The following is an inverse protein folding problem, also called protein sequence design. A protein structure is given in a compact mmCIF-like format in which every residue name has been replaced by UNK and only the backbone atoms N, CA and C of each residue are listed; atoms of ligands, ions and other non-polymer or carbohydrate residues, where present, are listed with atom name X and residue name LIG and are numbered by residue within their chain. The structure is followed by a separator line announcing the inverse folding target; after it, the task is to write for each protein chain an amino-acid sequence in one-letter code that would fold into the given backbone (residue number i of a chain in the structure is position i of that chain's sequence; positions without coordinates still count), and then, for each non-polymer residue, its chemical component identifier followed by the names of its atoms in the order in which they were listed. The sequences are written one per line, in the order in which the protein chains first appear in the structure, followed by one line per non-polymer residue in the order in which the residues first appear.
data_IF_893007972189
#
_entry.id   IF_893007972189
#
_cell.length_a   1.000
_cell.length_b   1.000
_cell.length_c   1.000
_cell.angle_alpha   90.00
_cell.angle_beta   90.00
_cell.angle_gamma   90.00
#
_symmetry.space_group_name_H-M   'P 1'
#
loop_
_entity.id
_entity.type
_entity.pdbx_description
1 polymer ?
#
# COMPACT_ATOMS: atom_id res chain seq x y z
N UNK A 1 47.85 10.44 -9.16
CA UNK A 1 47.74 9.73 -8.09
C UNK A 1 46.37 10.92 -7.47
N UNK A 2 44.87 10.06 -7.11
CA UNK A 2 44.96 8.47 -6.82
C UNK A 2 43.70 8.21 -6.98
N UNK A 3 43.39 7.08 -7.79
CA UNK A 3 42.22 6.25 -7.72
C UNK A 3 41.27 5.81 -6.31
N UNK A 4 40.67 6.56 -6.17
CA UNK A 4 39.91 6.05 -4.88
C UNK A 4 38.81 4.95 -5.08
N UNK A 5 39.36 3.80 -5.15
CA UNK A 5 38.49 2.39 -5.48
C UNK A 5 37.60 2.15 -4.09
N UNK A 6 35.97 2.47 -3.79
CA UNK A 6 35.21 1.85 -2.39
C UNK A 6 34.69 0.70 -2.97
N UNK A 7 35.49 -0.34 -1.98
CA UNK A 7 34.97 -1.81 -1.85
C UNK A 7 33.79 -1.41 -0.76
N UNK A 8 33.08 -2.43 -1.47
CA UNK A 8 31.74 -2.34 -0.59
C UNK A 8 31.83 -4.22 -0.16
N UNK A 9 32.20 -4.89 0.59
CA UNK A 9 32.46 -5.85 1.24
C UNK A 9 30.99 -6.86 1.28
N UNK A 10 30.54 -7.80 0.78
CA UNK A 10 29.27 -8.40 1.13
C UNK A 10 29.74 -9.85 2.17
N UNK A 11 28.59 -9.35 2.94
CA UNK A 11 28.81 -10.55 4.37
C UNK A 11 27.46 -11.65 3.87
N UNK A 12 28.20 -12.44 3.18
CA UNK A 12 27.29 -14.07 2.90
C UNK A 12 26.85 -14.61 4.27
N UNK A 13 25.50 -15.20 4.19
CA UNK A 13 24.92 -15.60 5.43
C UNK A 13 24.86 -17.29 4.58
N UNK A 14 25.46 -18.00 5.01
CA UNK A 14 25.22 -19.63 4.98
C UNK A 14 23.99 -19.87 5.72
N UNK A 15 22.86 -20.69 5.23
CA UNK A 15 21.81 -21.84 5.96
C UNK A 15 22.44 -23.05 5.47
N UNK A 16 22.24 -23.67 6.53
CA UNK A 16 22.95 -25.07 6.70
C UNK A 16 21.17 -25.90 6.41
N UNK A 17 21.14 -26.80 5.90
CA UNK A 17 20.03 -27.76 5.39
C UNK A 17 19.99 -29.31 6.01
N UNK A 18 19.81 -29.20 7.69
CA UNK A 18 19.40 -30.49 7.54
C UNK A 18 18.26 -31.04 8.15
N UNK A 19 17.25 -31.62 7.59
CA UNK A 19 16.50 -32.71 8.19
C UNK A 19 16.54 -34.09 7.44
N UNK A 20 16.19 -35.29 7.75
CA UNK A 20 16.00 -36.32 7.17
C UNK A 20 14.55 -37.51 7.11
N UNK A 21 14.59 -37.78 6.12
CA UNK A 21 13.64 -38.80 6.06
C UNK A 21 12.50 -39.51 7.30
N UNK A 22 11.28 -39.32 7.00
CA UNK A 22 10.72 -40.88 7.73
C UNK A 22 9.60 -40.75 6.81
N UNK A 23 9.14 -41.98 6.61
CA UNK A 23 8.11 -42.59 5.30
C UNK A 23 6.70 -43.18 6.30
N UNK A 24 6.24 -43.50 5.54
CA UNK A 24 4.94 -44.07 5.61
C UNK A 24 3.82 -43.77 7.20
N UNK A 25 2.17 -43.48 6.32
CA UNK A 25 1.22 -44.38 6.24
C UNK A 25 0.01 -43.69 5.91
N UNK A 26 -0.84 -44.53 5.44
CA UNK A 26 -2.35 -44.57 4.95
C UNK A 26 -3.66 -44.38 6.26
N UNK A 27 -4.36 -43.64 5.64
CA UNK A 27 -6.32 -43.94 5.81
C UNK A 27 -6.75 -43.07 5.44
N UNK A 28 -7.22 -42.36 4.50
CA UNK A 28 -9.02 -43.00 3.96
C UNK A 28 -9.69 -42.17 4.31
N UNK A 29 -10.66 -41.29 3.84
CA UNK A 29 -12.03 -41.06 3.51
C UNK A 29 -12.87 -40.85 5.37
N UNK A 30 -12.93 -39.73 5.08
CA UNK A 30 -14.84 -39.71 5.26
C UNK A 30 -15.07 -38.08 5.41
N UNK A 31 -15.74 -37.40 4.15
CA UNK A 31 -15.79 -35.96 3.93
C UNK A 31 -17.73 -36.07 3.95
N UNK A 32 -18.28 -35.98 4.89
CA UNK A 32 -19.79 -35.50 5.50
C UNK A 32 -20.35 -35.74 6.54
N UNK A 33 -21.16 -35.30 7.71
CA UNK A 33 -21.65 -35.40 8.10
C UNK A 33 -22.09 -34.16 9.18
N UNK A 34 -22.70 -33.27 8.96
CA UNK A 34 -24.04 -32.49 10.01
C UNK A 34 -25.01 -33.00 10.27
N UNK A 35 -25.11 -33.54 11.47
CA UNK A 35 -26.62 -33.31 11.72
C UNK A 35 -26.51 -33.65 13.38
N UNK A 36 -25.70 -33.62 14.65
CA UNK A 36 -25.81 -34.23 15.98
C UNK A 36 -27.01 -33.71 16.56
N UNK A 37 -27.95 -34.73 16.91
CA UNK A 37 -29.20 -34.71 18.18
C UNK A 37 -28.84 -33.16 19.05
N UNK A 38 -29.84 -32.82 19.81
CA UNK A 38 -30.20 -31.63 20.32
C UNK A 38 -30.82 -32.34 21.57
N UNK A 39 -29.80 -32.41 22.55
CA UNK A 39 -30.02 -32.79 24.36
C UNK A 39 -29.51 -31.53 25.12
N UNK A 40 -30.97 -31.28 25.45
CA UNK A 40 -30.97 -30.25 26.32
C UNK A 40 -30.22 -30.28 28.12
N UNK A 41 -29.24 -28.98 27.98
CA UNK A 41 -29.61 -28.75 29.39
C UNK A 41 -28.13 -29.22 30.66
N UNK A 42 -27.07 -28.45 30.63
CA UNK A 42 -26.75 -28.36 32.20
C UNK A 42 -25.90 -26.82 32.39
N UNK A 43 -26.78 -26.00 32.82
CA UNK A 43 -26.22 -24.58 33.37
C UNK A 43 -25.50 -24.58 33.98
N UNK A 44 -24.22 -24.16 33.42
CA UNK A 44 -22.90 -24.05 34.58
C UNK A 44 -21.89 -22.73 34.44
N UNK A 45 -22.20 -22.08 35.62
CA UNK A 45 -22.58 -20.39 35.67
C UNK A 45 -20.75 -20.50 35.60
N UNK A 46 -20.36 -20.05 34.30
CA UNK A 46 -18.68 -19.60 34.14
C UNK A 46 -18.67 -18.44 33.92
N UNK A 47 -18.30 -17.24 35.24
CA UNK A 47 -17.45 -16.33 34.65
C UNK A 47 -16.18 -16.57 33.63
N UNK A 48 -16.16 -16.30 32.75
CA UNK A 48 -15.31 -16.40 31.84
C UNK A 48 -15.30 -16.02 30.29
N UNK A 49 -16.30 -14.43 30.41
CA UNK A 49 -16.73 -13.82 28.77
C UNK A 49 -15.78 -13.31 28.53
N UNK A 50 -14.97 -12.22 28.96
CA UNK A 50 -13.74 -11.55 28.33
C UNK A 50 -12.79 -12.10 27.87
N UNK A 51 -12.70 -13.41 28.50
CA UNK A 51 -11.43 -14.35 27.91
C UNK A 51 -11.71 -14.89 26.21
N UNK A 52 -13.24 -15.03 26.43
CA UNK A 52 -13.30 -16.02 25.36
C UNK A 52 -13.39 -14.66 23.88
N UNK A 53 -13.51 -13.54 24.13
CA UNK A 53 -13.94 -12.52 22.89
C UNK A 53 -12.61 -12.43 22.85
N UNK A 54 -11.43 -11.83 23.65
CA UNK A 54 -10.03 -12.08 23.92
C UNK A 54 -9.36 -13.00 23.24
N UNK A 55 -10.22 -13.93 22.82
CA UNK A 55 -9.07 -15.08 22.32
C UNK A 55 -9.56 -15.40 20.71
N UNK A 56 -10.74 -14.67 20.81
CA UNK A 56 -11.49 -14.63 19.49
C UNK A 56 -10.55 -13.68 18.68
N UNK A 57 -10.48 -12.26 19.15
CA UNK A 57 -9.52 -11.13 18.99
C UNK A 57 -7.97 -11.68 18.52
N UNK A 58 -7.27 -12.23 19.34
CA UNK A 58 -6.46 -12.87 19.00
C UNK A 58 -5.87 -13.90 18.22
N UNK A 59 -7.12 -15.10 17.75
CA UNK A 59 -7.27 -15.61 17.04
C UNK A 59 -7.31 -14.55 15.29
N UNK A 60 -8.02 -13.65 15.09
CA UNK A 60 -8.02 -12.81 14.28
C UNK A 60 -7.08 -12.15 13.98
N UNK A 61 -5.93 -12.04 14.87
CA UNK A 61 -4.82 -11.21 14.85
C UNK A 61 -3.36 -12.24 14.61
N UNK A 62 -3.90 -13.79 14.52
CA UNK A 62 -3.04 -14.23 14.80
C UNK A 62 -2.79 -15.45 13.65
N UNK A 63 -3.54 -14.94 12.35
CA UNK A 63 -3.77 -15.01 11.30
C UNK A 63 -3.39 -16.36 10.52
N UNK A 64 -4.32 -17.07 10.31
CA UNK A 64 -4.00 -18.94 9.96
C UNK A 64 -3.18 -18.05 8.16
N UNK A 65 -2.23 -18.27 8.07
CA UNK A 65 -1.58 -18.01 6.42
C UNK A 65 -1.82 -19.84 6.14
N UNK A 66 -2.28 -19.54 5.03
CA UNK A 66 -2.13 -21.23 3.88
C UNK A 66 -0.65 -21.07 3.70
N UNK A 67 -0.40 -22.53 4.01
CA UNK A 67 1.05 -22.72 3.25
C UNK A 67 1.07 -22.28 2.18
N UNK A 68 2.08 -21.48 1.76
CA UNK A 68 2.44 -21.03 0.09
C UNK A 68 2.07 -21.68 -0.97
N UNK A 69 1.85 -22.10 -1.85
CA UNK A 69 2.13 -22.66 -3.02
C UNK A 69 3.60 -22.42 -3.35
N UNK A 70 4.10 -23.13 -3.94
CA UNK A 70 5.91 -23.18 -4.30
C UNK A 70 5.33 -22.56 -5.85
N UNK A 71 5.95 -21.49 -6.19
CA UNK A 71 5.86 -20.82 -7.73
C UNK A 71 6.95 -21.70 -8.67
N UNK A 72 5.86 -21.80 -9.73
CA UNK A 72 7.12 -22.84 -10.98
C UNK A 72 7.85 -21.80 -11.33
N UNK A 73 8.92 -22.27 -11.89
CA UNK A 73 9.98 -21.54 -12.52
C UNK A 73 10.03 -20.57 -13.47
N UNK A 74 9.15 -20.69 -14.48
CA UNK A 74 8.43 -20.02 -15.12
C UNK A 74 7.34 -18.80 -14.68
N UNK A 75 6.82 -19.14 -13.30
CA UNK A 75 6.18 -18.08 -12.59
C UNK A 75 6.78 -17.30 -11.96
N UNK A 76 7.93 -17.82 -11.88
CA UNK A 76 9.19 -16.56 -10.50
C UNK A 76 9.48 -16.21 -11.89
N UNK A 77 9.99 -16.39 -13.08
CA UNK A 77 10.65 -15.24 -14.30
C UNK A 77 9.40 -14.51 -14.32
N UNK A 78 8.31 -14.80 -14.80
CA UNK A 78 6.92 -13.75 -14.80
C UNK A 78 7.01 -12.48 -13.73
N UNK A 79 6.70 -13.22 -12.91
CA UNK A 79 7.03 -12.18 -11.44
C UNK A 79 7.84 -11.46 -11.50
N UNK A 80 9.17 -11.78 -11.65
CA UNK A 80 10.67 -11.13 -11.41
C UNK A 80 10.61 -10.04 -12.86
N UNK A 81 10.31 -10.60 -13.87
CA UNK A 81 9.75 -9.47 -15.34
C UNK A 81 8.94 -8.27 -14.96
N UNK A 82 8.10 -8.69 -13.83
CA UNK A 82 6.44 -7.43 -13.89
C UNK A 82 7.05 -6.93 -12.86
N UNK A 83 7.74 -7.23 -12.09
CA UNK A 83 8.43 -6.65 -10.72
C UNK A 83 9.70 -5.31 -11.34
N UNK A 84 10.36 -5.87 -12.37
CA UNK A 84 11.24 -4.97 -12.93
C UNK A 84 10.87 -4.02 -13.85
N UNK A 85 9.56 -4.15 -14.65
CA UNK A 85 8.52 -3.14 -15.43
C UNK A 85 7.89 -2.63 -14.33
N UNK A 86 7.14 -2.87 -13.77
CA UNK A 86 6.71 -1.84 -12.22
C UNK A 86 7.65 -0.58 -11.75
N UNK A 87 8.77 -1.52 -11.25
CA UNK A 87 9.74 -0.33 -10.67
C UNK A 87 10.34 0.67 -12.43
N UNK A 88 10.67 0.14 -13.26
CA UNK A 88 10.72 0.88 -14.19
C UNK A 88 9.49 1.83 -14.76
N UNK A 89 8.42 1.88 -14.28
CA UNK A 89 7.43 2.79 -14.46
C UNK A 89 7.41 3.49 -13.47
N UNK A 90 7.17 3.31 -12.80
CA UNK A 90 7.01 4.00 -11.26
C UNK A 90 8.28 4.88 -11.10
N UNK A 91 9.61 4.92 -11.62
CA UNK A 91 10.39 5.84 -11.79
C UNK A 91 10.04 6.89 -12.52
N UNK A 92 9.87 6.31 -13.96
CA UNK A 92 9.28 7.26 -14.95
C UNK A 92 8.45 8.04 -14.81
N UNK A 93 7.52 7.54 -13.80
CA UNK A 93 6.31 8.57 -13.24
C UNK A 93 6.83 9.68 -12.19
N UNK A 94 7.61 8.92 -11.17
CA UNK A 94 8.19 9.66 -10.68
C UNK A 94 9.17 11.04 -11.16
N UNK A 95 9.99 10.11 -12.22
CA UNK A 95 10.53 11.78 -12.86
C UNK A 95 9.77 12.79 -13.24
N UNK A 96 8.44 12.33 -14.23
CA UNK A 96 7.76 13.01 -14.84
C UNK A 96 7.26 14.35 -13.75
N UNK A 97 6.68 14.05 -12.51
CA UNK A 97 6.26 14.25 -11.20
C UNK A 97 7.00 15.62 -10.69
N UNK A 98 8.51 14.96 -10.67
CA UNK A 98 9.26 15.91 -10.12
C UNK A 98 9.80 17.23 -11.26
N UNK A 99 10.23 16.61 -12.68
CA UNK A 99 10.43 17.43 -13.28
C UNK A 99 8.85 18.94 -13.40
N UNK A 100 8.07 18.64 -13.67
CA UNK A 100 6.43 19.22 -13.62
C UNK A 100 6.80 20.55 -12.29
N UNK A 101 7.37 19.43 -11.16
CA UNK A 101 7.42 20.26 -9.94
C UNK A 101 8.24 21.40 -9.78
N UNK A 102 9.39 21.11 -10.55
CA UNK A 102 10.63 21.75 -10.55
C UNK A 102 10.18 23.07 -11.69
N UNK A 103 9.76 22.66 -12.48
CA UNK A 103 9.44 23.66 -13.53
C UNK A 103 8.65 24.72 -12.69
N UNK A 104 7.46 24.03 -11.96
CA UNK A 104 6.66 25.17 -11.53
C UNK A 104 7.37 25.94 -10.48
N UNK A 105 8.15 25.13 -9.81
CA UNK A 105 8.82 26.59 -8.68
C UNK A 105 10.20 27.09 -9.61
N UNK A 106 10.19 27.18 -10.33
CA UNK A 106 11.25 27.81 -11.23
C UNK A 106 10.41 29.33 -11.84
N UNK A 107 8.93 28.63 -12.35
CA UNK A 107 8.43 29.38 -12.78
C UNK A 107 7.71 30.76 -11.53
N UNK A 108 7.67 30.06 -10.75
CA UNK A 108 7.24 30.62 -9.35
C UNK A 108 8.28 31.64 -8.98
N UNK A 109 9.22 31.42 -8.56
CA UNK A 109 10.83 32.28 -8.34
C UNK A 109 10.79 33.23 -9.73
N UNK A 110 10.77 33.14 -11.10
CA UNK A 110 10.61 34.00 -11.95
C UNK A 110 9.98 35.02 -11.33
N UNK A 111 8.23 34.31 -11.56
CA UNK A 111 7.34 35.50 -11.23
C UNK A 111 7.43 36.60 -10.29
N UNK A 112 7.87 35.74 -8.85
CA UNK A 112 8.10 36.69 -8.02
C UNK A 112 9.18 37.90 -7.99
N UNK A 113 10.09 37.41 -8.97
CA UNK A 113 10.80 38.00 -9.40
C UNK A 113 10.91 39.48 -10.35
N UNK A 114 9.74 39.22 -11.00
CA UNK A 114 9.15 40.32 -11.60
C UNK A 114 8.27 40.91 -11.02
N UNK A 115 7.96 40.86 -9.88
CA UNK A 115 6.89 41.68 -9.32
C UNK A 115 7.94 43.35 -8.48
N UNK A 116 7.04 43.44 -8.66
CA UNK A 116 7.74 45.42 -8.01
C UNK A 116 8.10 45.31 -6.63
N UNK A 117 9.15 45.66 -5.61
CA UNK A 117 9.60 45.13 -5.24
C UNK A 117 8.51 45.92 -3.94
N UNK A 118 7.86 46.59 -3.53
CA UNK A 118 6.50 46.69 -2.69
C UNK A 118 5.83 45.07 -2.47
N UNK A 119 5.56 44.62 -3.69
CA UNK A 119 4.65 43.10 -3.69
C UNK A 119 6.00 42.00 -3.27
N UNK A 120 6.50 42.29 -3.74
CA UNK A 120 8.00 40.97 -3.44
C UNK A 120 7.74 40.63 -1.71
N UNK A 121 7.75 41.36 -0.56
CA UNK A 121 7.74 40.99 0.75
C UNK A 121 6.65 40.13 1.37
N UNK A 122 5.29 40.49 0.71
CA UNK A 122 4.11 40.29 1.03
C UNK A 122 4.13 38.89 -0.04
N UNK A 123 4.78 38.64 -1.47
CA UNK A 123 4.66 37.50 -1.88
C UNK A 123 5.62 36.36 -1.32
N UNK A 124 6.60 36.87 -0.66
CA UNK A 124 7.50 35.70 0.05
C UNK A 124 7.32 35.14 1.80
N UNK A 125 6.13 35.76 1.91
CA UNK A 125 5.01 35.09 3.26
C UNK A 125 4.90 34.12 3.26
N UNK A 126 4.76 33.16 4.20
CA UNK A 126 4.32 31.63 3.87
C UNK A 126 2.88 31.87 4.69
N UNK A 127 1.67 31.44 3.36
CA UNK A 127 0.41 31.24 3.38
C UNK A 127 0.13 30.25 4.62
N UNK A 128 -0.34 30.34 5.98
CA UNK A 128 -0.77 29.36 6.84
C UNK A 128 -2.32 28.93 6.74
N UNK A 129 -3.06 29.50 5.86
CA UNK A 129 -4.47 29.41 5.54
C UNK A 129 -4.40 27.74 5.30
N UNK A 130 -5.54 27.16 5.62
CA UNK A 130 -5.91 26.03 5.65
C UNK A 130 -6.27 25.69 3.35
N UNK A 131 -6.35 24.43 3.62
CA UNK A 131 -6.82 24.03 2.34
C UNK A 131 -8.32 23.82 2.65
N UNK A 132 -8.79 24.74 1.31
CA UNK A 132 -10.49 24.96 1.60
C UNK A 132 -11.19 23.44 2.07
N UNK A 133 -11.85 23.74 2.75
CA UNK A 133 -12.74 21.90 3.19
C UNK A 133 -13.53 21.39 2.34
N UNK A 134 -14.19 22.36 0.92
CA UNK A 134 -14.77 22.45 -0.12
C UNK A 134 -14.09 21.34 -1.01
N UNK A 135 -12.88 21.45 -1.06
CA UNK A 135 -11.94 20.58 -1.89
C UNK A 135 -11.90 19.13 -1.79
N UNK A 136 -12.93 18.47 -2.45
CA UNK A 136 -13.07 17.14 -2.33
C UNK A 136 -12.14 16.14 -2.57
N UNK A 137 -11.98 15.02 -2.27
CA UNK A 137 -10.99 14.11 -2.72
C UNK A 137 -11.99 13.41 -4.08
N UNK A 138 -10.74 13.23 -5.01
CA UNK A 138 -11.72 12.22 -5.90
C UNK A 138 -12.32 11.09 -5.69
N UNK A 139 -13.28 10.51 -6.02
CA UNK A 139 -14.49 9.69 -6.15
C UNK A 139 -13.78 8.71 -7.25
N UNK A 140 -13.70 7.67 -7.42
CA UNK A 140 -13.55 6.49 -8.57
C UNK A 140 -15.23 6.66 -9.49
N UNK A 141 -16.03 6.74 -8.23
CA UNK A 141 -17.75 6.83 -9.49
C UNK A 141 -18.34 8.70 -9.28
N UNK A 142 -19.14 9.29 -9.64
CA UNK A 142 -19.79 10.00 -9.16
C UNK A 142 -20.75 10.62 -8.37
N UNK A 143 -20.92 11.09 -7.42
CA UNK A 143 -22.00 10.26 -6.37
C UNK A 143 -23.52 10.58 -7.16
N UNK A 144 -23.73 11.65 -8.09
CA UNK A 144 -24.89 11.18 -8.66
C UNK A 144 -24.62 12.13 -9.96
N UNK A 145 -25.79 11.92 -10.87
CA UNK A 145 -25.45 11.89 -12.13
C UNK A 145 -25.13 13.35 -12.72
N UNK A 146 -24.13 13.75 -13.77
CA UNK A 146 -24.34 15.41 -13.72
C UNK A 146 -24.05 16.42 -12.48
N UNK A 147 -23.29 15.62 -11.60
CA UNK A 147 -22.57 15.86 -10.29
C UNK A 147 -21.15 16.59 -10.88
N UNK A 148 -21.22 18.07 -11.16
CA UNK A 148 -19.81 18.62 -11.48
C UNK A 148 -18.85 19.16 -10.29
N UNK A 149 -17.74 18.64 -10.25
CA UNK A 149 -16.69 19.10 -9.08
C UNK A 149 -16.32 20.62 -9.14
N UNK A 150 -15.88 21.11 -7.97
CA UNK A 150 -15.53 22.62 -8.12
C UNK A 150 -14.67 22.82 -9.41
N UNK A 151 -13.65 21.63 -9.68
CA UNK A 151 -12.66 22.09 -11.07
C UNK A 151 -13.28 22.14 -12.53
N UNK A 152 -14.42 21.96 -12.76
CA UNK A 152 -15.56 21.97 -13.99
C UNK A 152 -15.84 23.21 -14.14
N UNK A 153 -15.73 23.63 -13.18
CA UNK A 153 -16.56 25.26 -13.19
C UNK A 153 -15.40 26.39 -14.22
N UNK A 154 -14.67 26.08 -14.69
CA UNK A 154 -13.93 26.77 -15.53
C UNK A 154 -13.65 26.58 -17.43
N UNK A 155 -14.86 25.31 -17.56
CA UNK A 155 -14.31 24.91 -18.83
C UNK A 155 -15.63 25.71 -19.77
N UNK A 156 -16.43 26.76 -19.45
CA UNK A 156 -18.01 27.36 -20.33
C UNK A 156 -17.67 28.66 -20.48
N UNK A 157 -16.44 29.47 -20.02
CA UNK A 157 -16.65 30.86 -20.77
C UNK A 157 -15.70 31.41 -21.79
N UNK A 158 -15.86 30.47 -22.75
CA UNK A 158 -15.44 31.17 -23.94
C UNK A 158 -15.90 30.25 -25.60
N UNK A 159 -17.41 31.39 -25.10
CA UNK A 159 -18.01 30.91 -26.83
C UNK A 159 -18.14 32.31 -27.08
#
# INVERSE_FOLDING_TARGET
MALLLRSVTAVGAKRAITCALADAAATSSSVRGFAAKKDKKKKKDKKGGDDSNFEQMLRAIKGQYPDAEEWTEEEKQRHQEIGRLFNRMSTIEHNHLMRDLQTKIDLKWEAINALPAELQTEALEIDVSPAPEERGIATWTPPIPGFRRYTDEGAETMD
#
